data_IF_715580520237
#
_entry.id   IF_715580520237
#
_cell.length_a   1.000
_cell.length_b   1.000
_cell.length_c   1.000
_cell.angle_alpha   90.00
_cell.angle_beta   90.00
_cell.angle_gamma   90.00
#
_symmetry.space_group_name_H-M   'P 1'
#
loop_
_entity.id
_entity.type
_entity.pdbx_description
1 polymer ?
#
# COMPACT_ATOMS: atom_id res chain seq x y z
N UNK A 1 -9.82 -17.19 4.76
CA UNK A 1 -9.88 -17.02 6.05
C UNK A 1 -9.21 -15.43 6.02
N UNK A 2 -9.54 -15.11 7.09
CA UNK A 2 -8.57 -13.97 7.32
C UNK A 2 -7.57 -13.95 7.97
N UNK A 3 -6.60 -12.80 7.85
CA UNK A 3 -4.94 -12.97 8.04
C UNK A 3 -4.78 -11.61 9.11
N UNK A 4 -3.99 -11.97 10.17
CA UNK A 4 -3.28 -10.52 11.07
C UNK A 4 -2.02 -10.27 10.48
N UNK A 5 -2.06 -9.17 10.51
CA UNK A 5 -0.55 -8.42 10.11
C UNK A 5 -0.43 -7.64 10.96
N UNK A 6 1.12 -7.48 11.35
CA UNK A 6 1.49 -6.36 12.00
C UNK A 6 2.37 -5.50 11.04
N UNK A 7 1.82 -4.11 10.88
CA UNK A 7 2.66 -3.32 10.18
C UNK A 7 3.90 -3.07 10.61
N UNK A 8 5.30 -2.74 10.03
CA UNK A 8 6.42 -2.61 10.44
C UNK A 8 7.04 -1.37 9.93
N UNK A 9 7.58 -0.02 10.29
CA UNK A 9 8.03 1.05 9.71
C UNK A 9 6.45 1.56 9.46
N UNK A 10 7.02 2.98 8.62
CA UNK A 10 5.88 4.25 9.02
C UNK A 10 5.74 4.54 7.15
N UNK A 11 6.09 3.89 6.10
CA UNK A 11 5.59 4.15 5.23
C UNK A 11 4.28 4.28 4.47
N UNK A 12 3.25 3.56 5.60
CA UNK A 12 1.50 3.96 5.33
C UNK A 12 1.29 4.72 6.39
N UNK A 13 2.26 5.62 7.43
CA UNK A 13 2.07 6.89 8.12
C UNK A 13 1.13 7.76 7.53
N UNK A 14 0.03 8.90 7.80
CA UNK A 14 -0.43 8.32 9.32
C UNK A 14 -1.53 7.60 9.12
N UNK A 15 -1.62 6.74 7.69
CA UNK A 15 -3.14 5.50 8.02
C UNK A 15 -2.92 4.67 8.60
N UNK A 16 -1.72 4.04 8.37
CA UNK A 16 -1.15 2.90 9.40
C UNK A 16 0.17 3.24 9.97
N UNK A 17 0.22 2.85 11.01
CA UNK A 17 1.28 2.86 11.69
C UNK A 17 2.42 1.46 12.60
N UNK A 18 3.69 2.37 12.31
CA UNK A 18 4.00 1.55 13.07
C UNK A 18 4.06 0.40 14.18
N UNK A 19 3.86 -0.88 14.47
CA UNK A 19 2.77 -1.32 15.57
C UNK A 19 1.43 -1.92 15.54
N UNK A 20 0.83 -1.05 14.27
CA UNK A 20 -0.74 -1.55 13.94
C UNK A 20 -0.91 -3.04 13.66
N UNK A 21 -2.10 -3.42 14.12
CA UNK A 21 -2.50 -4.67 14.26
C UNK A 21 -3.75 -4.71 12.78
N UNK A 22 -3.90 -5.54 11.75
CA UNK A 22 -4.56 -5.33 10.64
C UNK A 22 -5.48 -6.25 10.49
N UNK A 23 -6.66 -6.21 10.43
CA UNK A 23 -7.03 -7.74 9.89
C UNK A 23 -7.31 -7.59 8.44
N UNK A 24 -7.00 -8.77 7.37
CA UNK A 24 -6.65 -8.95 6.62
C UNK A 24 -7.20 -9.89 5.69
N UNK A 25 -8.21 -9.83 4.76
CA UNK A 25 -8.76 -11.28 3.55
C UNK A 25 -7.53 -10.85 2.20
N UNK A 26 -7.55 -12.18 2.18
CA UNK A 26 -6.80 -12.98 1.28
C UNK A 26 -7.92 -12.87 -0.04
N UNK A 27 -6.75 -12.33 -1.46
CA UNK A 27 -7.22 -11.86 -2.85
C UNK A 27 -6.64 -13.05 -3.76
N UNK A 28 -7.32 -13.15 -4.68
CA UNK A 28 -7.07 -14.18 -5.79
C UNK A 28 -7.46 -15.05 -6.19
N UNK A 29 -8.47 -16.06 -5.41
CA UNK A 29 -8.55 -17.43 -5.61
C UNK A 29 -10.19 -17.59 -6.32
N UNK A 30 -10.79 -16.58 -5.71
CA UNK A 30 -12.25 -16.52 -5.99
C UNK A 30 -12.51 -15.17 -6.43
N UNK A 31 -12.10 -14.77 -7.28
CA UNK A 31 -12.16 -13.51 -8.38
C UNK A 31 -11.85 -11.86 -7.71
N UNK A 32 -11.92 -12.16 -6.23
CA UNK A 32 -11.27 -10.92 -5.44
C UNK A 32 -10.22 -10.18 -6.47
N UNK A 33 -10.41 -8.85 -6.78
CA UNK A 33 -9.46 -8.01 -6.73
C UNK A 33 -9.28 -7.05 -6.15
N UNK A 34 -7.91 -6.48 -5.97
CA UNK A 34 -7.25 -5.32 -5.38
C UNK A 34 -8.33 -4.06 -6.44
N UNK A 35 -8.20 -3.34 -5.61
CA UNK A 35 -9.01 -2.26 -6.15
C UNK A 35 -8.54 -0.71 -6.23
N UNK A 36 -8.47 0.36 -6.87
CA UNK A 36 -7.69 1.40 -6.76
C UNK A 36 -7.90 1.98 -5.97
N UNK A 37 -7.46 2.81 -4.36
CA UNK A 37 -6.84 2.54 -3.47
C UNK A 37 -7.08 2.02 -2.29
N UNK A 38 -7.08 0.62 -2.31
CA UNK A 38 -6.90 -1.27 -1.28
C UNK A 38 -5.49 -0.44 -1.05
N UNK A 39 -5.35 -0.65 0.27
CA UNK A 39 -4.65 -0.82 1.20
C UNK A 39 -3.89 -2.78 0.91
N UNK A 40 -2.77 -3.17 0.68
CA UNK A 40 -2.31 -4.42 0.29
C UNK A 40 -1.14 -4.96 0.46
N UNK A 41 -1.04 -6.55 0.84
CA UNK A 41 0.10 -6.80 1.57
C UNK A 41 0.62 -7.64 -0.07
N UNK A 42 1.77 -7.56 -0.40
CA UNK A 42 2.45 -8.05 -1.48
C UNK A 42 3.75 -8.24 -1.10
N UNK A 43 4.43 -9.25 -2.19
CA UNK A 43 5.43 -9.88 -2.48
C UNK A 43 6.37 -8.90 -3.14
N UNK A 44 7.44 -8.43 -2.59
CA UNK A 44 8.20 -7.76 -3.88
C UNK A 44 9.57 -8.19 -3.57
N UNK A 45 10.30 -9.06 -4.38
CA UNK A 45 11.67 -9.88 -4.48
C UNK A 45 11.13 -11.18 -2.81
N UNK A 46 11.96 -11.10 -2.13
CA UNK A 46 11.85 -11.93 -0.30
C UNK A 46 11.13 -11.22 0.41
N UNK A 47 10.96 -9.64 0.13
CA UNK A 47 9.87 -8.93 0.76
C UNK A 47 8.49 -8.92 1.29
N UNK A 48 7.83 -8.91 2.34
CA UNK A 48 6.09 -8.35 2.26
C UNK A 48 6.24 -7.18 2.60
N UNK A 49 5.65 -6.14 1.37
CA UNK A 49 5.51 -5.18 1.39
C UNK A 49 3.81 -4.54 2.05
N UNK A 50 3.35 -3.21 2.87
CA UNK A 50 2.21 -2.97 2.62
C UNK A 50 2.42 -1.19 1.93
N UNK A 51 1.34 -1.29 1.03
CA UNK A 51 1.60 -0.43 0.28
C UNK A 51 0.02 0.11 -0.46
N UNK A 52 -0.08 1.06 -0.97
CA UNK A 52 -1.97 1.43 -1.27
C UNK A 52 -1.40 1.14 -3.23
N UNK A 53 -2.81 0.66 -3.68
CA UNK A 53 -3.06 0.77 -4.82
C UNK A 53 -2.94 1.92 -5.44
N UNK A 54 -2.15 2.53 -6.28
CA UNK A 54 -2.41 3.89 -6.94
C UNK A 54 -2.60 3.79 -8.50
N UNK A 55 -2.36 2.44 -9.34
CA UNK A 55 -2.40 2.40 -10.38
C UNK A 55 -3.16 1.12 -10.81
N UNK A 56 -4.21 0.92 -11.18
CA UNK A 56 -4.64 0.08 -11.62
C UNK A 56 -3.97 -0.71 -13.06
N UNK A 57 -4.14 -2.49 -13.55
CA UNK A 57 -3.44 -2.02 -15.06
C UNK A 57 -4.45 -1.07 -16.51
N UNK A 58 -3.54 -0.72 -17.03
CA UNK A 58 -4.08 0.05 -18.29
C UNK A 58 -3.75 1.45 -17.11
N UNK A 59 -3.88 2.05 -16.43
CA UNK A 59 -3.67 3.15 -15.94
C UNK A 59 -2.96 4.34 -16.03
N UNK A 60 -2.70 5.51 -16.25
CA UNK A 60 -1.39 6.27 -16.74
C UNK A 60 -0.96 6.94 -15.10
N UNK A 61 -0.23 6.65 -14.41
CA UNK A 61 0.15 7.56 -13.35
C UNK A 61 1.04 8.24 -13.46
N UNK A 62 1.37 9.67 -12.99
CA UNK A 62 1.89 10.73 -12.93
C UNK A 62 2.64 11.17 -12.01
N UNK A 63 3.25 11.53 -11.85
CA UNK A 63 4.21 12.11 -10.51
C UNK A 63 4.79 13.66 -10.91
N UNK A 64 4.13 14.58 -10.55
CA UNK A 64 4.58 16.01 -10.75
C UNK A 64 4.40 16.84 -9.44
N UNK A 65 5.79 17.16 -8.73
CA UNK A 65 5.95 17.99 -7.56
C UNK A 65 5.91 17.30 -6.67
N UNK A 66 6.23 16.19 -6.67
CA UNK A 66 6.36 15.00 -5.42
C UNK A 66 4.51 14.53 -4.83
N UNK A 67 3.65 15.05 -6.24
CA UNK A 67 1.88 14.51 -6.23
C UNK A 67 1.98 13.61 -7.32
N UNK A 68 1.01 12.92 -7.34
CA UNK A 68 0.97 11.36 -7.96
C UNK A 68 -0.58 12.15 -8.45
N UNK A 69 -1.06 11.48 -9.59
CA UNK A 69 -2.39 11.61 -10.81
C UNK A 69 -2.46 10.12 -11.09
N UNK A 70 -3.88 9.88 -11.59
CA UNK A 70 -4.14 9.07 -12.13
C UNK A 70 -5.12 8.94 -12.88
N UNK A 71 -4.84 8.64 -14.29
CA UNK A 71 -5.79 9.68 -15.57
C UNK A 71 -6.24 11.27 -15.28
N UNK A 72 -5.42 11.80 -15.49
CA UNK A 72 -5.28 13.15 -14.70
C UNK A 72 -5.82 13.48 -13.71
N UNK A 73 -6.52 12.75 -12.77
CA UNK A 73 -7.16 13.15 -11.21
C UNK A 73 -5.87 13.33 -10.45
N UNK A 74 -5.81 14.10 -9.33
CA UNK A 74 -5.36 13.47 -8.75
C UNK A 74 -5.50 12.91 -7.16
N UNK A 75 -4.64 12.08 -7.03
CA UNK A 75 -4.87 11.19 -6.10
C UNK A 75 -5.24 12.08 -4.40
N UNK A 76 -4.62 13.11 -3.79
CA UNK A 76 -4.75 13.83 -3.12
C UNK A 76 -5.79 14.77 -3.43
N UNK A 77 -6.66 15.16 -4.37
CA UNK A 77 -7.59 16.13 -4.59
C UNK A 77 -7.02 17.74 -5.21
N UNK A 78 -5.29 17.66 -4.74
CA UNK A 78 -5.21 18.86 -5.22
C UNK A 78 -4.49 19.51 -6.37
N UNK A 79 -5.23 20.61 -6.84
CA UNK A 79 -4.77 20.71 -8.67
C UNK A 79 -3.24 20.57 -8.99
N UNK A 80 -3.32 20.65 -9.89
CA UNK A 80 -1.90 20.56 -10.70
C UNK A 80 -1.15 21.90 -10.42
N UNK A 81 0.39 22.02 -10.21
CA UNK A 81 1.01 22.79 -10.54
C UNK A 81 1.74 23.15 -11.94
N UNK A 82 1.76 24.08 -12.49
CA UNK A 82 2.00 24.70 -13.79
C UNK A 82 3.29 24.63 -14.12
N UNK A 83 3.92 23.72 -15.30
CA UNK A 83 5.62 23.70 -14.93
C UNK A 83 6.30 22.62 -14.55
N UNK A 84 5.63 22.24 -13.67
CA UNK A 84 6.39 21.11 -12.77
C UNK A 84 6.91 19.92 -13.61
N UNK A 85 7.83 18.88 -12.85
CA UNK A 85 8.88 18.21 -13.80
C UNK A 85 7.60 17.36 -13.39
N UNK A 86 7.64 16.37 -14.49
CA UNK A 86 6.24 15.34 -14.77
C UNK A 86 7.28 13.59 -14.96
N UNK A 87 7.26 13.20 -14.33
CA UNK A 87 7.43 11.62 -14.70
C UNK A 87 6.29 10.28 -14.77
N UNK A 88 6.07 10.14 -15.94
CA UNK A 88 4.69 9.38 -16.11
C UNK A 88 4.93 7.90 -16.02
N UNK A 89 4.47 7.36 -15.90
CA UNK A 89 4.17 5.63 -16.04
C UNK A 89 2.77 5.25 -17.06
N UNK A 90 2.65 4.70 -17.30
CA UNK A 90 1.63 3.26 -18.34
C UNK A 90 1.41 2.27 -17.64
N UNK A 91 0.76 1.80 -16.60
CA UNK A 91 0.88 0.10 -15.91
C UNK A 91 0.20 -0.50 -16.75
N UNK A 92 0.88 -1.70 -16.93
CA UNK A 92 0.69 -3.09 -17.92
C UNK A 92 -0.36 -3.40 -17.62
N UNK A 93 -1.09 -4.03 -18.44
CA UNK A 93 -2.23 -5.15 -18.55
C UNK A 93 -2.43 -6.42 -17.00
N UNK A 94 -1.24 -6.17 -17.15
CA UNK A 94 -0.57 -7.72 -15.43
C UNK A 94 -0.16 -7.32 -14.22
N UNK A 95 -0.62 -5.61 -14.47
CA UNK A 95 0.39 -5.00 -12.96
C UNK A 95 -0.61 -3.84 -12.44
N UNK A 96 -0.18 -3.79 -11.25
CA UNK A 96 -0.35 -2.73 -10.50
C UNK A 96 1.19 -1.35 -10.18
N UNK A 97 0.64 -0.21 -9.95
CA UNK A 97 1.14 1.09 -9.52
C UNK A 97 1.58 0.75 -7.56
N UNK A 98 1.73 0.83 -7.30
CA UNK A 98 2.17 1.04 -5.54
C UNK A 98 2.81 2.32 -4.90
N UNK A 99 1.93 3.03 -3.84
CA UNK A 99 2.46 4.17 -3.31
C UNK A 99 2.19 3.70 -1.90
N UNK A 100 3.39 4.17 -0.89
CA UNK A 100 3.14 4.40 0.71
C UNK A 100 2.31 5.69 0.71
N UNK A 101 1.73 5.69 1.93
CA UNK A 101 1.14 7.47 2.54
C UNK A 101 1.97 8.10 2.75
N UNK A 102 3.35 7.55 3.29
CA UNK A 102 4.11 8.44 3.59
C UNK A 102 5.60 8.44 2.77
N UNK A 103 5.29 9.42 1.76
CA UNK A 103 6.22 9.45 0.50
C UNK A 103 7.61 9.98 0.55
N UNK A 104 7.75 10.25 2.54
CA UNK A 104 9.06 10.80 2.29
C UNK A 104 9.74 9.62 2.94
N UNK A 105 9.41 8.62 3.31
CA UNK A 105 10.23 7.36 3.96
C UNK A 105 9.54 6.00 3.27
N UNK A 106 8.61 6.14 1.83
CA UNK A 106 8.07 4.74 1.58
C UNK A 106 9.12 4.85 0.29
N UNK A 107 9.92 3.14 0.04
CA UNK A 107 9.93 2.78 -0.61
C UNK A 107 9.22 2.00 -2.13
N UNK A 108 8.92 2.45 -3.05
CA UNK A 108 7.82 2.15 -3.30
C UNK A 108 7.71 2.14 -4.70
N UNK A 109 6.83 2.28 -6.20
CA UNK A 109 6.93 2.16 -7.10
C UNK A 109 7.48 3.78 -7.74
N UNK A 110 7.27 4.39 -7.20
CA UNK A 110 7.80 5.79 -7.52
C UNK A 110 9.36 6.09 -7.47
N UNK A 111 9.74 4.63 -7.17
CA UNK A 111 11.86 5.00 -6.92
C UNK A 111 12.06 3.58 -7.40
N UNK A 112 11.53 2.50 -7.43
CA UNK A 112 11.58 1.41 -8.10
C UNK A 112 12.18 1.20 -9.82
N UNK A 113 12.96 0.59 -9.69
CA UNK A 113 13.38 0.91 -11.50
C UNK A 113 12.98 -0.29 -12.19
N UNK A 114 12.26 -1.32 -11.77
CA UNK A 114 10.78 -1.70 -12.00
C UNK A 114 9.69 -1.57 -11.46
N UNK A 115 8.57 -0.63 -11.74
CA UNK A 115 8.04 0.45 -10.94
C UNK A 115 6.63 -0.54 -10.44
N UNK A 116 6.83 -1.93 -11.34
CA UNK A 116 5.36 -2.81 -11.28
C UNK A 116 4.98 -3.44 -10.82
N UNK A 117 4.02 -3.60 -10.00
CA UNK A 117 3.84 -5.23 -9.31
C UNK A 117 2.99 -6.11 -9.91
N UNK A 118 3.40 -7.09 -9.87
CA UNK A 118 2.57 -8.08 -10.48
C UNK A 118 1.22 -8.16 -9.87
N UNK A 119 -0.41 -8.38 -10.35
CA UNK A 119 -1.62 -8.73 -9.91
C UNK A 119 -1.19 -10.03 -9.56
N UNK A 120 -0.60 -10.64 -9.34
CA UNK A 120 -0.57 -12.32 -8.86
C UNK A 120 0.59 -12.41 -7.77
N UNK A 121 1.34 -11.05 -7.44
CA UNK A 121 1.89 -11.04 -6.13
C UNK A 121 1.11 -10.43 -5.34
N UNK A 122 -0.49 -9.84 -4.91
CA UNK A 122 -1.14 -9.39 -4.20
C UNK A 122 -1.16 -10.25 -3.72
N UNK A 123 -1.08 -10.88 -1.99
CA UNK A 123 -1.56 -11.63 -1.25
C UNK A 123 -2.75 -11.60 -0.43
N UNK A 124 -3.17 -10.21 -0.32
CA UNK A 124 -4.56 -9.71 1.00
C UNK A 124 -4.61 -8.45 0.60
N UNK A 125 -5.63 -8.05 1.23
CA UNK A 125 -6.23 -6.37 1.19
C UNK A 125 -6.82 -6.52 2.49
N UNK A 126 -5.93 -4.90 2.83
CA UNK A 126 -6.24 -4.36 4.41
C UNK A 126 -8.32 -4.49 4.44
N UNK A 127 -8.80 -4.72 5.36
CA UNK A 127 -10.52 -4.70 5.89
C UNK A 127 -10.37 -3.58 7.07
N UNK A 128 -9.37 -3.64 7.71
CA UNK A 128 -9.57 -2.78 9.43
C UNK A 128 -8.60 -2.87 9.98
N UNK A 129 -8.13 -1.83 10.80
CA UNK A 129 -7.24 -1.93 11.79
C UNK A 129 -8.12 -2.23 13.28
N UNK A 130 -7.40 -3.14 14.10
CA UNK A 130 -7.86 -3.92 14.82
C UNK A 130 -7.19 -3.26 15.92
N UNK A 131 -5.57 -2.50 16.12
CA UNK A 131 -4.99 -2.00 17.17
C UNK A 131 -4.15 -1.23 16.56
N UNK A 132 -3.93 -0.04 16.99
CA UNK A 132 -2.97 0.81 17.04
C UNK A 132 -2.01 1.70 17.89
N UNK A 133 -1.33 2.60 17.41
CA UNK A 133 -0.30 2.77 19.09
C UNK A 133 -0.57 3.70 20.13
N UNK A 134 -2.11 3.73 19.80
CA UNK A 134 -2.94 4.60 20.92
C UNK A 134 -3.43 3.32 22.05
N UNK A 135 -2.16 2.74 22.74
CA UNK A 135 -2.61 1.88 24.03
C UNK A 135 -2.91 2.50 25.43
N UNK A 136 -3.97 1.81 25.87
CA UNK A 136 -4.83 3.04 27.31
C UNK A 136 -3.10 2.82 28.25
N UNK A 137 -2.34 3.60 29.18
CA UNK A 137 -1.84 3.28 29.83
C UNK A 137 -1.96 2.03 30.97
N UNK A 138 -1.35 0.54 31.03
CA UNK A 138 -1.30 -0.19 31.50
C UNK A 138 -2.27 -1.47 30.83
N UNK A 139 -2.14 -1.65 29.52
CA UNK A 139 -2.29 -2.75 28.76
C UNK A 139 -1.22 -3.63 28.72
N UNK A 140 -1.11 -4.88 29.21
CA UNK A 140 0.01 -6.09 28.74
C UNK A 140 -1.04 -6.57 27.75
N UNK A 141 -0.57 -7.26 26.41
CA UNK A 141 -0.51 -7.90 25.78
C UNK A 141 -0.84 -9.31 26.00
N UNK A 142 -1.52 -9.78 25.94
CA UNK A 142 -2.09 -11.39 26.48
C UNK A 142 -1.03 -12.10 25.39
N UNK A 143 -0.49 -13.23 25.27
CA UNK A 143 0.76 -13.76 24.98
C UNK A 143 0.33 -15.00 23.63
N UNK A 144 -1.03 -14.47 22.59
CA UNK A 144 -1.81 -14.97 21.87
C UNK A 144 -1.57 -14.49 19.91
N UNK A 145 -0.64 -14.00 20.01
CA UNK A 145 0.21 -13.16 18.82
C UNK A 145 0.60 -13.60 18.24
N UNK A 146 1.05 -14.84 18.24
CA UNK A 146 2.21 -15.97 17.32
C UNK A 146 2.45 -15.83 15.90
N UNK A 147 0.85 -15.64 15.29
CA UNK A 147 0.38 -15.89 14.20
C UNK A 147 0.81 -15.03 13.30
N UNK A 148 0.68 -13.68 13.67
CA UNK A 148 0.56 -12.52 13.02
C UNK A 148 1.62 -12.16 11.73
N UNK A 149 1.62 -12.24 10.92
CA UNK A 149 3.16 -12.02 10.17
C UNK A 149 3.51 -10.33 9.85
N UNK A 150 4.96 -10.19 9.68
CA UNK A 150 5.10 -8.69 10.02
C UNK A 150 5.34 -8.10 7.86
N UNK A 151 4.93 -7.09 8.07
CA UNK A 151 5.01 -6.59 6.60
C UNK A 151 5.23 -5.01 6.46
N UNK A 152 6.11 -4.13 5.44
CA UNK A 152 6.93 -2.95 5.48
C UNK A 152 6.48 -2.43 4.47
#
# INVERSE_FOLDING_TARGET
>A
MNRLVRVAGDSMAPTYRSSDLLLMRPVGRAGVRARRGDVVVFRHGELRMIKRVVGLPGDLVELEAGRLFVNGEPVDGRPRVPGAYTQTWRVPGTSYFMAGDNPAVSDDSRVWDEPFVPVESVETVVTRRLMGPRRPRGFKPRRRAAAAGRVA
#
